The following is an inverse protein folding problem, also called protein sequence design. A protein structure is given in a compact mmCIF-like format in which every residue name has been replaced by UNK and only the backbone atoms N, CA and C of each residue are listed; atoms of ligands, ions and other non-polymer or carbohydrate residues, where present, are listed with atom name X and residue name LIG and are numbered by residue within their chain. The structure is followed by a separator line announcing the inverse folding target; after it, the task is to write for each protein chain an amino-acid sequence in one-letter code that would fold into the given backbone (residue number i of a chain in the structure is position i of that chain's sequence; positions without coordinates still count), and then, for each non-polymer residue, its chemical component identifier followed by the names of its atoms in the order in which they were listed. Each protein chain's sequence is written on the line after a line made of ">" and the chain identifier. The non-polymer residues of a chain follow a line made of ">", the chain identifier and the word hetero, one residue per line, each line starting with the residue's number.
data_IF_042126209788
#
_entry.id   IF_042126209788
#
_cell.length_a   1.000
_cell.length_b   1.000
_cell.length_c   1.000
_cell.angle_alpha   90.00
_cell.angle_beta   90.00
_cell.angle_gamma   90.00
#
_symmetry.space_group_name_H-M   'P 1'
#
loop_
_entity.id
_entity.type
_entity.pdbx_description
1 polymer ?
#
# COMPACT_ATOMS: atom_id res chain seq x y z
N UNK A 1 -50.85 -13.40 29.51
CA UNK A 1 -50.25 -13.11 28.40
C UNK A 1 -49.57 -12.17 28.95
N UNK A 2 -48.31 -12.53 28.39
CA UNK A 2 -46.92 -12.44 29.11
C UNK A 2 -46.22 -11.07 27.85
N UNK A 3 -46.21 -9.90 27.56
CA UNK A 3 -44.90 -9.54 26.93
C UNK A 3 -43.83 -8.47 27.39
N UNK A 4 -43.38 -9.74 26.59
CA UNK A 4 -41.88 -9.51 27.68
C UNK A 4 -41.08 -8.43 26.98
N UNK A 5 -40.82 -7.00 28.00
CA UNK A 5 -40.38 -6.13 27.41
C UNK A 5 -38.89 -6.13 26.82
N UNK A 6 -37.95 -5.59 25.49
CA UNK A 6 -36.62 -5.96 25.13
C UNK A 6 -36.08 -4.70 26.30
N UNK A 7 -34.94 -5.34 26.57
CA UNK A 7 -34.04 -4.34 27.54
C UNK A 7 -33.22 -3.29 26.93
N UNK A 8 -33.07 -2.07 27.43
CA UNK A 8 -31.84 -1.05 26.65
C UNK A 8 -31.20 -1.04 26.86
N UNK A 9 -30.26 -1.91 26.08
CA UNK A 9 -28.79 -1.77 26.14
C UNK A 9 -28.37 -0.24 25.47
N UNK A 10 -28.45 0.51 26.32
CA UNK A 10 -26.75 1.60 25.89
C UNK A 10 -25.94 1.11 25.39
N UNK A 11 -25.65 1.14 24.14
CA UNK A 11 -24.24 0.96 23.37
C UNK A 11 -23.74 2.63 22.77
N UNK A 12 -23.14 3.57 23.52
CA UNK A 12 -21.93 4.52 23.21
C UNK A 12 -22.38 4.28 21.37
N UNK A 13 -22.50 5.28 20.30
CA UNK A 13 -22.10 5.19 19.33
C UNK A 13 -20.75 5.96 19.06
N UNK A 14 -19.73 5.32 18.95
CA UNK A 14 -18.45 6.12 18.64
C UNK A 14 -18.79 6.32 17.43
N UNK A 15 -18.65 8.45 17.57
CA UNK A 15 -18.59 9.19 16.04
C UNK A 15 -17.74 8.93 15.35
N UNK A 16 -18.57 8.28 13.81
CA UNK A 16 -17.55 8.62 12.75
C UNK A 16 -15.94 8.42 13.04
N UNK A 17 -15.62 7.06 12.49
CA UNK A 17 -14.65 6.86 12.06
C UNK A 17 -14.95 7.86 10.49
N UNK A 18 -14.47 8.64 10.11
CA UNK A 18 -14.65 8.85 8.49
C UNK A 18 -13.90 8.12 7.61
N UNK A 19 -14.50 7.66 6.14
CA UNK A 19 -13.46 6.51 5.46
C UNK A 19 -12.09 7.06 4.97
N UNK A 20 -12.49 8.45 5.46
CA UNK A 20 -10.58 9.16 5.47
C UNK A 20 -9.95 8.06 6.32
N UNK A 21 -9.99 8.74 7.75
CA UNK A 21 -9.09 7.25 8.47
C UNK A 21 -9.21 5.63 7.77
N UNK A 22 -10.21 5.34 7.19
CA UNK A 22 -9.93 3.96 6.80
C UNK A 22 -8.80 4.13 6.07
N UNK A 23 -8.74 5.23 4.80
CA UNK A 23 -8.45 4.66 3.42
C UNK A 23 -8.33 5.99 2.75
N UNK A 24 -7.05 7.14 3.08
CA UNK A 24 -6.76 8.13 2.64
C UNK A 24 -6.23 7.70 0.96
N UNK A 25 -5.49 6.15 0.91
CA UNK A 25 -4.91 6.25 -0.18
C UNK A 25 -5.92 6.42 -1.88
N UNK A 26 -7.49 6.60 -1.60
CA UNK A 26 -8.44 6.26 -2.42
C UNK A 26 -8.37 7.23 -3.76
N UNK A 27 -8.06 8.80 -3.05
CA UNK A 27 -7.71 9.88 -3.78
C UNK A 27 -6.75 9.74 -5.05
N UNK A 28 -5.71 9.04 -4.79
CA UNK A 28 -4.51 8.58 -5.45
C UNK A 28 -4.61 7.62 -6.53
N UNK A 29 -5.93 6.47 -6.12
CA UNK A 29 -5.99 5.42 -7.20
C UNK A 29 -6.97 5.99 -8.29
N UNK A 30 -7.90 7.23 -8.46
CA UNK A 30 -8.08 7.93 -9.16
C UNK A 30 -7.51 9.17 -9.69
N UNK A 31 -6.33 9.59 -9.59
CA UNK A 31 -5.58 10.70 -9.73
C UNK A 31 -5.27 10.06 -11.17
N UNK A 32 -5.89 10.66 -11.97
CA UNK A 32 -5.22 10.83 -13.23
C UNK A 32 -3.75 11.00 -13.47
N UNK A 33 -3.35 11.14 -15.07
CA UNK A 33 -2.11 11.31 -15.65
C UNK A 33 -1.08 12.30 -15.57
N UNK A 34 -1.71 13.16 -14.55
CA UNK A 34 -1.55 14.78 -14.30
C UNK A 34 -0.08 14.70 -13.46
N UNK A 35 1.17 13.63 -12.93
CA UNK A 35 1.62 13.75 -12.30
C UNK A 35 2.82 12.81 -13.10
N UNK A 36 2.76 12.91 -14.16
CA UNK A 36 3.70 12.02 -15.02
C UNK A 36 5.19 12.53 -15.12
N UNK A 37 5.95 12.47 -14.05
CA UNK A 37 7.74 12.85 -14.00
C UNK A 37 7.46 10.75 -13.69
N UNK A 38 8.45 10.37 -14.32
CA UNK A 38 8.86 9.20 -14.41
C UNK A 38 9.66 8.73 -13.18
N UNK A 39 10.57 10.32 -12.88
CA UNK A 39 11.27 9.92 -11.62
C UNK A 39 11.04 10.32 -10.48
N UNK A 40 9.48 10.98 -10.29
CA UNK A 40 8.94 11.36 -8.87
C UNK A 40 8.29 10.16 -8.24
N UNK A 41 9.24 10.19 -6.94
CA UNK A 41 8.78 9.16 -5.88
C UNK A 41 8.49 9.59 -4.80
N UNK A 42 7.66 8.61 -4.02
CA UNK A 42 7.15 8.80 -2.37
C UNK A 42 7.87 8.27 -1.50
N UNK A 43 7.75 8.76 -0.26
CA UNK A 43 8.82 8.24 1.27
C UNK A 43 7.43 7.10 1.39
N UNK A 44 8.23 6.30 1.89
CA UNK A 44 7.19 4.98 2.28
C UNK A 44 7.52 5.20 3.99
N UNK A 45 8.05 5.41 4.67
CA UNK A 45 8.83 5.70 5.45
C UNK A 45 9.73 6.74 6.05
N UNK A 46 9.52 7.44 7.13
CA UNK A 46 10.42 8.63 7.86
C UNK A 46 12.32 7.40 7.87
N UNK A 47 13.24 8.15 7.38
CA UNK A 47 14.44 8.22 7.40
C UNK A 47 15.35 9.19 7.53
N UNK A 48 15.97 9.10 8.71
CA UNK A 48 16.83 10.41 8.98
C UNK A 48 18.67 9.94 8.70
N UNK A 49 18.87 11.15 7.75
CA UNK A 49 20.36 10.97 7.40
C UNK A 49 21.31 10.80 8.70
N UNK A 50 22.04 9.87 8.23
CA UNK A 50 22.80 9.14 9.05
C UNK A 50 24.17 10.08 9.24
N UNK A 51 24.89 10.64 7.95
CA UNK A 51 26.02 11.46 7.38
C UNK A 51 25.58 12.54 6.44
N UNK A 52 26.56 13.24 5.99
CA UNK A 52 26.62 14.34 4.98
C UNK A 52 25.86 13.99 3.79
N UNK A 53 26.26 12.93 3.31
CA UNK A 53 26.26 11.91 1.74
C UNK A 53 24.54 11.46 2.46
N UNK A 54 23.61 11.53 2.93
CA UNK A 54 22.41 11.27 3.08
C UNK A 54 21.67 11.83 3.60
N UNK A 55 20.39 11.52 3.13
CA UNK A 55 19.15 12.91 2.74
C UNK A 55 17.74 12.44 3.64
N UNK A 56 17.70 13.55 5.04
CA UNK A 56 16.54 13.02 6.07
C UNK A 56 15.08 13.22 4.23
N UNK A 57 14.48 12.36 4.73
CA UNK A 57 13.17 12.18 4.20
C UNK A 57 11.87 11.75 5.25
N UNK A 58 10.64 12.30 5.32
CA UNK A 58 9.68 12.18 5.69
C UNK A 58 8.52 11.65 4.98
N UNK A 59 8.09 10.47 5.64
CA UNK A 59 6.47 9.51 5.41
C UNK A 59 5.55 10.38 4.07
N UNK A 60 5.44 9.89 2.91
CA UNK A 60 4.36 10.69 2.37
C UNK A 60 5.26 12.07 1.86
N UNK A 61 6.47 12.39 1.81
CA UNK A 61 7.88 13.70 1.03
C UNK A 61 7.88 12.76 -0.17
N UNK A 62 7.14 13.89 -1.26
CA UNK A 62 7.33 13.44 -2.66
C UNK A 62 8.90 14.10 -2.43
N UNK A 63 9.78 13.18 -3.74
CA UNK A 63 11.42 13.37 -4.02
C UNK A 63 11.50 12.88 -5.45
N UNK A 64 12.29 13.71 -6.22
CA UNK A 64 12.85 13.07 -6.79
C UNK A 64 13.94 11.73 -7.44
N UNK A 65 14.22 10.84 -7.98
CA UNK A 65 15.18 9.94 -7.81
C UNK A 65 16.54 10.26 -9.08
N UNK A 66 17.16 10.84 -8.91
CA UNK A 66 18.39 11.33 -9.82
C UNK A 66 19.19 9.65 -10.36
N UNK A 67 19.39 9.28 -9.88
CA UNK A 67 20.31 7.73 -10.12
C UNK A 67 20.14 6.92 -8.98
N UNK A 68 20.57 5.52 -9.29
CA UNK A 68 21.10 4.63 -8.29
C UNK A 68 22.60 4.19 -8.07
N UNK A 69 23.02 3.54 -6.77
CA UNK A 69 24.38 3.14 -6.67
C UNK A 69 24.59 1.91 -7.45
N UNK A 70 25.82 0.83 -7.45
CA UNK A 70 25.59 0.04 -8.26
C UNK A 70 25.26 -1.23 -8.04
N UNK A 71 24.36 -1.26 -6.43
CA UNK A 71 23.83 -2.38 -6.29
C UNK A 71 22.36 -2.29 -6.30
N UNK A 72 21.63 -1.06 -6.51
CA UNK A 72 20.68 -0.51 -6.45
C UNK A 72 19.90 -0.46 -5.11
N UNK A 73 20.69 -1.09 -3.79
CA UNK A 73 20.16 -0.31 -2.57
C UNK A 73 19.99 0.91 -2.39
N UNK A 74 20.87 1.70 -2.59
CA UNK A 74 20.84 3.56 -2.52
C UNK A 74 20.34 4.13 -3.63
N UNK A 75 19.80 5.43 -3.52
CA UNK A 75 19.37 6.29 -4.28
C UNK A 75 19.46 7.66 -4.30
N UNK A 76 20.16 8.18 -5.27
CA UNK A 76 20.58 9.70 -4.84
C UNK A 76 18.86 10.27 -5.42
N UNK A 77 18.52 10.92 -4.23
CA UNK A 77 17.37 11.54 -4.12
C UNK A 77 17.51 13.36 -3.93
N UNK A 78 16.50 14.07 -4.55
CA UNK A 78 16.68 15.26 -4.59
C UNK A 78 14.90 15.84 -3.71
N UNK A 79 15.09 16.42 -2.43
CA UNK A 79 14.13 16.96 -1.72
C UNK A 79 14.32 18.60 -1.97
N UNK A 80 12.61 19.47 -1.34
CA UNK A 80 12.91 20.75 -1.15
C UNK A 80 14.25 21.08 -0.35
N UNK A 81 14.62 20.11 0.58
CA UNK A 81 15.50 20.53 1.37
C UNK A 81 17.20 20.15 1.12
N UNK A 82 17.38 19.46 0.22
CA UNK A 82 18.51 19.24 -0.47
C UNK A 82 18.87 17.93 -1.21
N UNK A 83 19.63 17.31 -1.28
CA UNK A 83 20.24 16.29 -2.20
C UNK A 83 20.98 15.10 -1.44
N UNK A 84 20.36 13.92 -1.48
CA UNK A 84 21.52 13.22 -0.66
C UNK A 84 20.82 11.81 -1.31
N UNK A 85 21.73 10.71 -0.73
CA UNK A 85 21.39 9.81 -0.60
C UNK A 85 20.18 8.95 0.12
N UNK A 86 19.13 8.37 -0.35
CA UNK A 86 18.13 7.54 0.99
C UNK A 86 18.34 5.99 -0.05
N UNK A 87 17.89 5.11 1.20
CA UNK A 87 17.85 3.64 0.96
C UNK A 87 16.59 3.37 -0.15
N UNK A 88 16.74 3.18 -1.10
CA UNK A 88 15.92 2.51 -2.56
C UNK A 88 14.49 2.01 -1.99
N UNK A 89 14.59 1.28 -0.94
CA UNK A 89 13.14 0.44 -0.27
C UNK A 89 12.59 1.36 0.48
N UNK A 90 12.81 2.34 1.13
CA UNK A 90 12.43 3.51 1.78
C UNK A 90 11.25 4.23 0.95
N UNK A 91 11.52 4.43 -0.58
CA UNK A 91 10.84 5.29 -1.26
C UNK A 91 10.46 4.26 -2.64
N UNK A 92 9.01 4.63 -3.38
CA UNK A 92 8.55 4.50 -4.30
C UNK A 92 8.36 5.30 -5.42
N UNK A 93 7.63 5.17 -6.79
CA UNK A 93 7.68 5.51 -7.70
C UNK A 93 6.24 6.04 -7.54
N UNK A 94 5.24 7.26 -7.76
CA UNK A 94 4.70 7.91 -6.98
C UNK A 94 3.19 7.11 -8.37
N UNK A 95 3.45 6.76 -9.25
CA UNK A 95 2.61 6.05 -9.96
C UNK A 95 2.91 4.88 -10.18
N UNK A 96 3.62 4.27 -9.18
CA UNK A 96 4.20 2.73 -8.94
C UNK A 96 2.60 2.56 -7.86
N UNK A 97 1.97 0.86 -8.77
CA UNK A 97 1.30 0.76 -7.30
C UNK A 97 1.55 -0.01 -5.88
N UNK A 98 3.24 -0.14 -5.99
CA UNK A 98 3.58 0.26 -4.89
C UNK A 98 3.58 1.22 -3.60
N UNK A 99 2.97 2.41 -4.39
CA UNK A 99 2.69 3.31 -3.09
C UNK A 99 1.24 2.98 -2.53
N UNK A 100 0.45 2.04 -3.10
CA UNK A 100 -0.70 1.48 -1.66
C UNK A 100 -0.20 0.22 -0.62
N UNK A 101 -0.76 1.31 0.11
CA UNK A 101 -0.77 -0.07 1.80
C UNK A 101 -0.92 -1.27 1.17
N UNK A 102 -2.04 -1.75 0.27
CA UNK A 102 -2.50 -2.39 -0.02
C UNK A 102 -1.64 -3.50 -1.10
N UNK A 103 -0.53 -3.10 -1.84
CA UNK A 103 0.56 -3.47 -2.30
C UNK A 103 1.59 -4.52 -2.15
N UNK A 104 1.73 -5.33 -1.41
CA UNK A 104 2.70 -5.94 -1.14
C UNK A 104 4.09 -6.47 -1.75
N UNK A 105 4.03 -6.41 -2.90
CA UNK A 105 5.28 -7.01 -3.87
C UNK A 105 5.21 -8.56 -3.61
N UNK A 106 6.19 -9.06 -3.54
CA UNK A 106 6.84 -11.08 -3.49
C UNK A 106 6.39 -10.62 -1.96
N UNK A 107 4.99 -11.42 -2.00
CA UNK A 107 4.51 -12.12 -0.76
C UNK A 107 4.37 -13.44 -1.19
N UNK A 108 4.30 -14.68 -0.20
CA UNK A 108 3.66 -16.04 -0.41
C UNK A 108 2.21 -15.78 0.35
N UNK A 109 1.88 -16.92 0.00
CA UNK A 109 0.77 -17.35 0.41
C UNK A 109 0.25 -17.21 1.66
N UNK A 110 0.98 -17.63 2.18
CA UNK A 110 1.29 -17.95 3.97
C UNK A 110 1.62 -16.93 4.63
N UNK A 111 2.89 -15.99 4.17
CA UNK A 111 3.02 -14.86 4.85
C UNK A 111 1.35 -13.84 4.54
N UNK A 112 1.09 -13.80 3.35
CA UNK A 112 -0.29 -13.17 3.19
C UNK A 112 -0.98 -13.33 4.49
N UNK A 113 -1.28 -14.75 5.18
CA UNK A 113 -2.12 -15.09 5.57
C UNK A 113 -1.80 -14.60 7.30
N UNK A 114 -0.30 -14.66 7.47
CA UNK A 114 -0.03 -14.01 8.53
C UNK A 114 -0.44 -12.26 8.85
N UNK A 115 -0.04 -11.55 7.64
CA UNK A 115 -0.11 -10.59 7.26
C UNK A 115 -1.78 -9.43 7.67
N UNK A 116 -2.93 -10.56 7.74
CA UNK A 116 -4.32 -10.75 7.86
C UNK A 116 -4.43 -11.18 8.89
N UNK A 117 -3.88 -12.17 9.59
CA UNK A 117 -4.26 -12.56 11.18
C UNK A 117 -4.29 -11.86 12.12
N UNK A 118 -4.17 -10.29 11.90
CA UNK A 118 -4.73 -9.44 13.21
C UNK A 118 -5.91 -8.18 12.13
N UNK A 119 -5.96 -8.61 11.27
CA UNK A 119 -7.12 -7.85 10.33
C UNK A 119 -8.57 -7.82 11.19
N UNK A 120 -9.13 -6.65 10.43
CA UNK A 120 -10.64 -6.74 10.67
C UNK A 120 -11.32 -7.43 9.52
N UNK A 121 -12.36 -7.44 9.48
CA UNK A 121 -13.78 -7.89 8.30
C UNK A 121 -13.24 -6.56 7.07
N UNK A 122 -13.11 -7.59 6.23
CA UNK A 122 -12.37 -6.75 4.48
C UNK A 122 -11.16 -6.48 4.63
N UNK A 123 -10.10 -6.57 5.71
CA UNK A 123 -8.70 -5.60 5.80
C UNK A 123 -8.12 -6.73 3.87
N UNK A 124 -7.38 -6.39 3.12
CA UNK A 124 -6.80 -7.39 1.74
C UNK A 124 -5.46 -6.80 1.74
N UNK A 125 -5.03 -7.35 1.18
CA UNK A 125 -3.80 -7.13 0.20
C UNK A 125 -3.81 -7.50 -1.18
N UNK A 126 -2.90 -6.71 -1.68
CA UNK A 126 -2.39 -7.33 -3.47
C UNK A 126 -0.86 -8.27 -3.40
N UNK A 127 -0.45 -9.11 -3.81
CA UNK A 127 0.72 -10.23 -4.04
C UNK A 127 1.15 -10.05 -5.05
N UNK A 128 1.97 -10.45 -5.23
CA UNK A 128 3.04 -10.99 -6.47
C UNK A 128 3.41 -12.70 -6.22
N UNK A 129 2.80 -13.30 -6.91
CA UNK A 129 3.30 -14.92 -6.78
C UNK A 129 5.11 -15.54 -6.91
N UNK A 130 5.55 -15.51 -5.37
CA UNK A 130 7.22 -15.25 -5.63
C UNK A 130 7.44 -16.89 -6.82
N UNK A 131 6.38 -17.96 -6.53
CA UNK A 131 6.11 -19.20 -7.24
C UNK A 131 6.10 -18.66 -8.73
N UNK A 132 5.50 -17.86 -9.31
CA UNK A 132 4.75 -17.57 -10.73
C UNK A 132 5.08 -15.88 -10.83
N UNK A 133 6.17 -15.77 -11.23
CA UNK A 133 6.72 -14.12 -11.76
C UNK A 133 5.69 -13.23 -13.03
N UNK A 134 5.11 -12.34 -12.56
CA UNK A 134 4.05 -11.82 -13.26
C UNK A 134 2.29 -12.00 -13.09
N UNK A 135 2.37 -13.16 -11.83
CA UNK A 135 1.48 -13.62 -11.47
C UNK A 135 1.18 -12.75 -10.46
N UNK A 136 -0.47 -12.23 -9.88
CA UNK A 136 -0.70 -11.20 -9.15
C UNK A 136 -1.85 -11.55 -8.21
N UNK A 137 -1.77 -11.96 -7.39
CA UNK A 137 -3.43 -11.65 -6.14
C UNK A 137 -3.75 -11.55 -5.30
N UNK A 138 -5.14 -11.55 -4.99
CA UNK A 138 -5.99 -10.26 -3.89
C UNK A 138 -5.96 -11.60 -3.05
N UNK A 139 -5.56 -11.01 -1.65
CA UNK A 139 -5.58 -12.13 -0.60
C UNK A 139 -6.48 -11.18 0.77
N UNK A 140 -7.95 -11.59 0.61
CA UNK A 140 -8.68 -10.93 1.60
C UNK A 140 -9.37 -11.39 2.88
N UNK A 141 -9.08 -11.00 3.84
CA UNK A 141 -9.93 -11.84 5.11
C UNK A 141 -11.39 -10.81 5.44
N UNK A 142 -11.99 -12.03 5.34
CA UNK A 142 -13.93 -12.00 5.66
C UNK A 142 -13.88 -13.05 6.46
N UNK A 143 -14.79 -13.08 7.98
CA UNK A 143 -15.29 -13.94 8.59
C UNK A 143 -14.65 -14.63 9.51
N UNK A 144 -13.24 -13.94 9.99
CA UNK A 144 -12.02 -14.90 9.96
C UNK A 144 -11.20 -15.80 9.35
N UNK A 145 -11.36 -15.75 8.22
CA UNK A 145 -11.10 -16.66 6.93
C UNK A 145 -10.22 -15.54 6.18
N UNK A 146 -8.94 -16.26 5.41
CA UNK A 146 -8.58 -15.65 4.47
C UNK A 146 -8.51 -16.35 2.64
N UNK A 147 -9.36 -15.63 2.42
CA UNK A 147 -9.60 -15.71 0.44
C UNK A 147 -8.70 -15.08 -0.79
N UNK A 148 -8.54 -15.92 -1.17
CA UNK A 148 -6.95 -15.58 -1.85
C UNK A 148 -7.82 -15.29 -4.03
N UNK A 149 -7.51 -14.26 -4.18
CA UNK A 149 -8.46 -14.43 -5.75
C UNK A 149 -7.20 -14.05 -6.99
N UNK A 150 -7.14 -14.87 -7.96
CA UNK A 150 -5.89 -14.26 -8.86
C UNK A 150 -6.22 -13.46 -9.79
N UNK A 151 -5.55 -12.47 -9.65
CA UNK A 151 -5.64 -11.59 -10.70
C UNK A 151 -5.69 -11.68 -12.62
N UNK A 152 -6.02 -12.15 -13.13
CA UNK A 152 -6.01 -12.62 -14.33
C UNK A 152 -5.77 -10.91 -15.31
N UNK A 153 -4.21 -11.35 -15.55
CA UNK A 153 -4.23 -9.93 -16.64
C UNK A 153 -5.02 -10.36 -18.34
N UNK A 154 -5.43 -9.80 -18.78
CA UNK A 154 -5.85 -10.17 -20.41
C UNK A 154 -4.76 -9.81 -21.29
N UNK A 155 -4.77 -10.27 -22.57
CA UNK A 155 -3.57 -10.38 -23.42
C UNK A 155 -3.39 -8.46 -23.82
N UNK A 156 -4.81 -7.92 -23.64
CA UNK A 156 -4.67 -6.66 -23.97
C UNK A 156 -4.72 -5.67 -23.05
N UNK A 157 -4.22 -5.77 -21.70
CA UNK A 157 -4.11 -5.18 -20.29
C UNK A 157 -5.30 -4.49 -19.71
N UNK A 158 -6.30 -4.48 -20.25
CA UNK A 158 -7.64 -5.22 -19.42
C UNK A 158 -7.90 -5.65 -18.14
N UNK A 159 -7.57 -5.64 -17.13
CA UNK A 159 -8.24 -6.40 -16.11
C UNK A 159 -9.94 -6.75 -16.45
N UNK A 160 -10.40 -7.81 -16.51
CA UNK A 160 -11.87 -8.27 -16.84
C UNK A 160 -11.87 -8.90 -15.61
N UNK A 161 -12.74 -8.78 -14.66
CA UNK A 161 -13.51 -9.32 -13.96
C UNK A 161 -15.01 -9.66 -15.05
N UNK A 162 -15.02 -11.46 -15.31
CA UNK A 162 -16.13 -12.02 -15.17
C UNK A 162 -17.09 -12.27 -13.90
N UNK A 163 -18.27 -11.60 -14.35
CA UNK A 163 -19.61 -11.83 -13.29
C UNK A 163 -20.10 -13.28 -13.08
#
# INVERSE_FOLDING_TARGET
>A
AEALQRPIVSDFEPQGLSEAARWNSKENLLSGPSENDPNLFVALYDFVASGDNTLSITKGEKLRVLGYNHNGEWCEAQTKNGQGWVPSNYITPVNSPEKHSWYHGPVSRNAAEYLLSSGINGSFLVRESESSPGQRSISLRYEGRVYHYRINTASDGKVGGNS
#
